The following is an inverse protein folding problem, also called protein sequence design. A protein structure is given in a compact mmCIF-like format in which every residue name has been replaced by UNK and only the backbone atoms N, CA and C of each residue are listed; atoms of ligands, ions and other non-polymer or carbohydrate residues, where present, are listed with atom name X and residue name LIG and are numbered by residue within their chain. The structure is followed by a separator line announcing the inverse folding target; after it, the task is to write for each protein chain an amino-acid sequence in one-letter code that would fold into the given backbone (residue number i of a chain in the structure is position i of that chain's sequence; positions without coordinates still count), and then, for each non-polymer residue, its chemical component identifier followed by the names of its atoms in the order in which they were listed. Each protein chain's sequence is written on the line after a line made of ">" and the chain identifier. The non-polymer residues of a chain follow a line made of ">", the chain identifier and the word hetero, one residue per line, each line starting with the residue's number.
data_IF_370853400895
#
_entry.id   IF_370853400895
#
_cell.length_a   1.000
_cell.length_b   1.000
_cell.length_c   1.000
_cell.angle_alpha   90.00
_cell.angle_beta   90.00
_cell.angle_gamma   90.00
#
_symmetry.space_group_name_H-M   'P 1'
#
loop_
_entity.id
_entity.type
_entity.pdbx_description
1 polymer ?
#
# COMPACT_ATOMS: atom_id res chain seq x y z
N UNK A 1 7.79 -3.54 -9.23
CA UNK A 1 8.06 -5.16 -10.21
C UNK A 1 8.75 -5.73 -10.01
N UNK A 2 9.36 -4.78 -11.47
CA UNK A 2 10.64 -5.68 -12.15
C UNK A 2 11.50 -6.28 -11.13
N UNK A 3 12.12 -4.88 -10.03
CA UNK A 3 13.13 -5.35 -8.94
C UNK A 3 12.64 -6.96 -8.03
N UNK A 4 11.85 -6.76 -8.01
CA UNK A 4 11.25 -8.17 -7.08
C UNK A 4 11.34 -9.39 -8.26
N UNK A 5 11.10 -9.28 -9.38
CA UNK A 5 11.32 -10.54 -10.39
C UNK A 5 13.09 -10.43 -10.47
N UNK A 6 14.04 -9.22 -10.29
CA UNK A 6 15.09 -9.71 -10.61
C UNK A 6 15.47 -10.42 -9.49
N UNK A 7 15.28 -10.27 -8.21
CA UNK A 7 15.93 -10.82 -6.94
C UNK A 7 14.99 -12.24 -6.53
N UNK A 8 14.31 -12.88 -7.74
CA UNK A 8 13.75 -13.89 -7.79
C UNK A 8 12.32 -14.18 -7.29
N UNK A 9 11.66 -12.93 -6.68
CA UNK A 9 10.63 -13.05 -5.84
C UNK A 9 8.94 -13.35 -6.94
N UNK A 10 8.52 -14.12 -6.97
CA UNK A 10 7.30 -14.64 -7.65
C UNK A 10 5.86 -14.33 -6.75
N UNK A 11 4.83 -12.98 -7.63
CA UNK A 11 4.18 -12.39 -7.49
C UNK A 11 2.83 -12.50 -8.33
N UNK A 12 1.79 -12.29 -8.05
CA UNK A 12 0.56 -11.79 -8.48
C UNK A 12 0.13 -10.25 -8.63
N UNK A 13 -0.42 -9.94 -10.11
CA UNK A 13 -0.11 -8.37 -10.08
C UNK A 13 -1.83 -7.90 -9.89
N UNK A 14 -2.54 -7.13 -8.94
CA UNK A 14 -3.74 -6.48 -9.27
C UNK A 14 -5.03 -7.91 -8.59
N UNK A 15 -4.50 -8.12 -7.83
CA UNK A 15 -5.79 -9.67 -7.47
C UNK A 15 -6.75 -9.23 -7.14
N UNK A 16 -7.67 -9.53 -7.96
CA UNK A 16 -8.89 -8.96 -7.10
C UNK A 16 -9.33 -10.36 -6.46
N UNK A 17 -8.85 -11.16 -6.19
CA UNK A 17 -9.08 -12.32 -5.38
C UNK A 17 -8.59 -12.10 -3.63
N UNK A 18 -7.80 -10.87 -3.39
CA UNK A 18 -7.58 -10.65 -2.04
C UNK A 18 -8.33 -9.23 -1.71
N UNK A 19 -8.97 -9.42 -0.53
CA UNK A 19 -9.59 -7.89 -0.32
C UNK A 19 -9.01 -7.00 -0.48
N UNK A 20 -9.41 -5.82 -0.80
CA UNK A 20 -8.80 -4.60 -0.80
C UNK A 20 -8.16 -3.89 -2.26
N UNK A 21 -8.06 -5.10 -3.18
CA UNK A 21 -7.40 -5.13 -4.55
C UNK A 21 -6.00 -4.81 -4.05
N UNK A 22 -4.90 -5.33 -3.16
CA UNK A 22 -3.59 -5.17 -3.41
C UNK A 22 -3.03 -5.08 -4.61
N UNK A 23 -1.93 -4.23 -4.98
CA UNK A 23 -1.20 -3.85 -6.37
C UNK A 23 -0.09 -5.22 -6.50
N UNK A 24 0.57 -6.09 -5.39
CA UNK A 24 1.55 -7.23 -5.34
C UNK A 24 0.77 -7.72 -4.24
N UNK A 25 0.75 -9.29 -4.47
CA UNK A 25 0.38 -10.37 -3.54
C UNK A 25 1.55 -11.35 -3.74
N UNK A 26 1.54 -11.70 -2.51
CA UNK A 26 2.29 -12.77 -2.07
C UNK A 26 1.42 -14.03 -1.68
N UNK A 27 0.49 -14.92 -2.34
CA UNK A 27 -0.29 -15.43 -1.72
C UNK A 27 -0.08 -16.91 -1.03
N UNK A 28 0.87 -17.44 -1.23
CA UNK A 28 1.29 -18.37 -0.53
C UNK A 28 1.94 -18.32 0.68
N UNK A 29 2.52 -16.82 0.73
CA UNK A 29 3.27 -16.34 2.07
C UNK A 29 2.07 -15.17 2.85
N UNK A 30 0.51 -14.66 2.43
CA UNK A 30 -0.07 -14.32 2.74
C UNK A 30 0.31 -12.46 3.21
N UNK A 31 0.68 -12.41 1.86
CA UNK A 31 1.66 -10.70 2.01
C UNK A 31 0.85 -10.37 0.66
N UNK A 32 0.43 -8.77 1.18
CA UNK A 32 0.01 -7.97 0.52
C UNK A 32 0.51 -6.62 0.28
N UNK A 33 1.28 -6.07 -0.76
CA UNK A 33 1.26 -5.12 -1.15
C UNK A 33 0.60 -4.05 -1.75
N UNK A 34 0.73 -2.33 -1.08
CA UNK A 34 -0.33 -1.34 -1.47
C UNK A 34 0.65 -0.36 -1.98
N UNK A 35 0.70 0.40 -3.21
CA UNK A 35 1.38 1.59 -3.68
C UNK A 35 0.66 2.40 -3.31
N UNK A 36 0.68 3.25 -2.65
CA UNK A 36 -0.29 4.70 -2.57
C UNK A 36 -0.17 5.72 -2.62
N UNK A 37 -0.62 6.43 -3.88
CA UNK A 37 -0.72 8.04 -3.86
C UNK A 37 -1.13 8.49 -2.60
N UNK A 38 0.23 9.70 -2.44
CA UNK A 38 0.17 10.78 -1.66
C UNK A 38 -1.20 11.18 -1.96
N UNK A 39 -1.88 11.78 -2.94
CA UNK A 39 -3.08 12.59 -2.99
C UNK A 39 -4.20 11.81 -2.78
N UNK A 40 -4.61 10.45 -3.41
CA UNK A 40 -5.88 10.02 -2.80
C UNK A 40 -5.88 9.24 -2.17
N UNK A 41 -4.92 9.23 -1.14
CA UNK A 41 -4.51 8.06 0.02
C UNK A 41 -4.46 9.20 1.00
N UNK A 42 -4.55 10.28 1.12
CA UNK A 42 -4.19 11.27 1.95
C UNK A 42 -3.20 11.65 3.21
N UNK A 43 -1.51 11.05 2.02
CA UNK A 43 -0.48 11.37 2.48
C UNK A 43 -0.99 12.88 3.81
N UNK A 44 -0.19 13.20 5.00
CA UNK A 44 0.05 14.04 5.39
C UNK A 44 -1.73 14.63 5.96
N UNK A 45 -2.27 14.17 5.71
CA UNK A 45 -3.55 14.69 5.79
C UNK A 45 -3.95 16.02 6.43
N UNK A 46 -3.36 16.21 7.92
CA UNK A 46 -4.01 16.81 8.62
C UNK A 46 -3.49 18.35 8.22
N UNK A 47 -1.98 18.46 7.01
CA UNK A 47 -1.95 19.74 6.87
C UNK A 47 -2.17 19.74 5.43
N UNK A 48 -2.29 18.20 4.92
CA UNK A 48 -2.99 18.85 3.02
C UNK A 48 -4.69 19.39 3.22
N UNK A 49 -5.20 18.89 4.06
CA UNK A 49 -6.66 19.25 3.99
C UNK A 49 -6.46 21.09 4.14
N UNK A 50 -5.46 21.55 5.12
CA UNK A 50 -5.74 23.02 4.86
C UNK A 50 -5.21 23.81 3.89
N UNK A 51 -4.40 23.00 2.71
CA UNK A 51 -4.54 23.88 1.45
C UNK A 51 -5.33 23.32 0.75
N UNK A 52 -6.23 23.14 0.63
CA UNK A 52 -7.41 22.96 -0.33
C UNK A 52 -8.38 24.55 -0.08
N UNK A 53 -8.34 25.20 -1.35
CA UNK A 53 -8.86 26.46 -1.77
C UNK A 53 -10.19 26.36 -2.25
N UNK A 54 -10.21 25.53 -2.76
CA UNK A 54 -11.66 25.53 -3.50
C UNK A 54 -11.92 23.75 -3.77
N UNK A 55 -13.32 23.64 -4.34
CA UNK A 55 -13.90 22.40 -4.29
C UNK A 55 -13.49 21.60 -3.03
N UNK A 56 -13.36 22.02 -1.66
CA UNK A 56 -13.64 21.41 -0.60
C UNK A 56 -14.65 20.14 0.16
N UNK A 57 -15.61 21.22 -0.64
CA UNK A 57 -16.52 19.56 -0.22
C UNK A 57 -16.61 18.81 -1.33
N UNK A 58 -15.74 18.49 -2.48
CA UNK A 58 -16.02 17.77 -3.38
C UNK A 58 -14.51 16.53 -2.77
N UNK A 59 -13.20 17.53 -2.90
CA UNK A 59 -11.89 16.14 -2.34
C UNK A 59 -12.50 15.83 -1.58
N UNK A 60 -11.85 16.87 0.15
CA UNK A 60 -12.30 16.19 1.18
C UNK A 60 -12.83 15.26 1.56
N UNK A 61 -14.11 15.20 1.32
CA UNK A 61 -14.88 13.84 2.24
C UNK A 61 -14.31 12.46 0.78
N UNK A 62 -14.00 12.72 -0.01
CA UNK A 62 -13.49 11.41 -0.98
C UNK A 62 -12.06 11.31 -0.72
N UNK A 63 -11.55 12.17 0.10
CA UNK A 63 -10.12 11.43 0.23
C UNK A 63 -10.13 10.62 1.80
N UNK A 64 -10.98 11.59 2.31
CA UNK A 64 -11.51 10.76 4.29
C UNK A 64 -11.83 9.70 4.02
N UNK A 65 -12.61 9.43 3.04
CA UNK A 65 -13.45 8.16 2.30
C UNK A 65 -12.43 7.06 2.04
N UNK A 66 -11.50 7.37 1.29
CA UNK A 66 -10.22 6.86 1.07
C UNK A 66 -9.14 6.05 2.10
N UNK A 67 -8.72 7.26 3.41
CA UNK A 67 -8.29 6.75 4.45
C UNK A 67 -9.06 5.97 5.18
N UNK A 68 -10.50 6.31 5.57
CA UNK A 68 -11.52 5.03 6.27
C UNK A 68 -11.23 4.03 5.20
N UNK A 69 -11.14 3.74 4.41
CA UNK A 69 -11.25 2.24 3.49
C UNK A 69 -9.90 1.53 3.37
N UNK A 70 -9.02 2.46 3.52
CA UNK A 70 -7.61 1.86 3.75
C UNK A 70 -7.26 1.21 5.03
N UNK A 71 -8.00 2.13 6.08
CA UNK A 71 -7.74 1.29 7.05
C UNK A 71 -8.40 0.24 7.63
N UNK A 72 -9.73 0.48 7.01
CA UNK A 72 -10.85 -0.96 6.83
C UNK A 72 -9.75 -1.99 6.19
N UNK A 73 -9.40 -2.06 5.35
CA UNK A 73 -8.39 -3.01 4.08
C UNK A 73 -7.60 -3.71 5.04
N UNK A 74 -6.57 -2.46 5.86
CA UNK A 74 -5.47 -3.14 6.51
C UNK A 74 -6.37 -3.88 7.45
N UNK A 75 -7.20 -3.61 8.79
CA UNK A 75 -7.60 -4.25 9.70
C UNK A 75 -7.98 -5.78 9.41
N UNK A 76 -8.65 -5.56 8.21
CA UNK A 76 -9.49 -7.13 7.46
C UNK A 76 -8.54 -8.05 7.01
N UNK A 77 -7.56 -7.58 6.43
CA UNK A 77 -6.53 -8.61 6.02
C UNK A 77 -5.90 -8.88 7.07
N UNK A 78 -5.42 -8.00 8.21
CA UNK A 78 -4.70 -8.47 9.60
C UNK A 78 -5.51 -9.83 10.21
N UNK A 79 -6.56 -9.52 10.26
CA UNK A 79 -7.41 -9.96 11.25
C UNK A 79 -7.24 -11.73 10.48
N UNK A 80 -7.40 -11.72 8.72
CA UNK A 80 -7.39 -13.07 8.25
C UNK A 80 -6.00 -13.64 7.93
N UNK A 81 -5.12 -13.21 8.74
CA UNK A 81 -3.67 -13.44 9.28
C UNK A 81 -2.39 -12.90 7.99
N UNK A 82 -2.87 -12.09 7.09
CA UNK A 82 -2.21 -11.30 6.15
C UNK A 82 -1.53 -10.03 6.55
N UNK A 83 -0.40 -10.40 5.78
CA UNK A 83 0.55 -9.00 6.38
C UNK A 83 0.77 -7.92 5.27
N UNK A 84 0.60 -6.69 5.92
CA UNK A 84 0.09 -5.65 4.68
C UNK A 84 1.31 -4.28 4.77
N UNK A 85 1.61 -4.63 3.51
CA UNK A 85 3.05 -3.31 3.44
C UNK A 85 1.98 -2.39 2.48
N UNK A 86 2.34 -1.37 2.86
CA UNK A 86 2.38 -0.18 1.89
C UNK A 86 3.23 0.64 2.01
N UNK A 87 3.58 1.50 0.61
CA UNK A 87 4.67 2.20 0.74
C UNK A 87 4.02 3.74 -0.47
N UNK A 88 4.47 4.66 -0.16
CA UNK A 88 4.06 5.77 -0.64
C UNK A 88 4.51 5.86 -2.16
N UNK A 89 3.80 6.53 -3.35
CA UNK A 89 4.79 6.49 -4.46
C UNK A 89 5.89 7.40 -4.10
N UNK A 90 6.19 8.58 -3.50
CA UNK A 90 7.39 9.23 -3.67
C UNK A 90 8.77 8.48 -2.96
N UNK A 91 7.95 8.05 -2.21
CA UNK A 91 8.87 6.68 -1.19
C UNK A 91 9.55 5.49 -2.43
N UNK A 92 8.65 5.34 -3.04
CA UNK A 92 9.25 4.03 -3.95
C UNK A 92 9.84 4.95 -4.78
N UNK A 93 10.10 6.11 -5.74
CA UNK A 93 10.84 6.80 -6.55
C UNK A 93 12.38 7.04 -6.02
N UNK A 94 12.29 7.45 -4.22
CA UNK A 94 13.03 7.83 -3.92
C UNK A 94 14.02 6.65 -3.35
N UNK A 95 13.76 5.57 -2.71
CA UNK A 95 14.64 4.27 -2.84
C UNK A 95 14.00 2.93 -3.26
N UNK A 96 13.58 2.85 -4.37
CA UNK A 96 12.98 1.36 -4.55
C UNK A 96 13.98 0.25 -4.09
N UNK A 97 15.15 0.20 -3.78
CA UNK A 97 15.77 -0.74 -3.31
C UNK A 97 15.35 -0.60 -1.51
N UNK A 98 15.41 -0.24 -1.16
CA UNK A 98 14.66 -0.41 0.41
C UNK A 98 13.24 -0.91 0.45
N UNK A 99 12.43 -0.35 -0.85
CA UNK A 99 11.11 -1.12 -0.59
C UNK A 99 11.21 -2.01 -0.72
N UNK A 100 11.86 -2.45 -2.07
CA UNK A 100 12.23 -3.78 -2.47
C UNK A 100 12.62 -5.13 -1.13
N UNK A 101 13.70 -3.87 -0.34
CA UNK A 101 14.10 -5.20 0.75
C UNK A 101 13.33 -5.35 1.71
N UNK A 102 12.67 -4.29 1.93
CA UNK A 102 11.54 -5.06 3.27
C UNK A 102 10.31 -6.05 2.62
N UNK A 103 9.86 -5.77 1.20
CA UNK A 103 9.04 -6.95 0.70
C UNK A 103 9.96 -8.11 0.98
N UNK A 104 11.33 -8.26 0.47
CA UNK A 104 11.92 -9.62 0.34
C UNK A 104 11.85 -10.22 1.66
N UNK A 105 12.54 -9.33 2.95
CA UNK A 105 12.35 -9.86 4.47
C UNK A 105 11.11 -9.81 4.87
N UNK A 106 10.03 -9.68 4.21
CA UNK A 106 8.36 -9.71 4.72
C UNK A 106 8.47 -11.10 4.00
N UNK A 107 8.25 -11.61 2.77
CA UNK A 107 8.04 -13.05 2.00
C UNK A 107 9.02 -13.72 2.64
N UNK A 108 10.50 -13.69 2.90
CA UNK A 108 11.41 -14.43 3.03
C UNK A 108 10.89 -14.98 4.56
N UNK A 109 10.50 -13.94 5.53
CA UNK A 109 10.30 -14.59 6.93
C UNK A 109 11.24 -14.09 8.12
N UNK A 110 12.24 -13.34 7.26
CA UNK A 110 13.79 -12.52 7.59
C UNK A 110 13.39 -11.55 8.95
N UNK A 111 12.36 -11.74 9.49
CA UNK A 111 12.33 -10.66 10.61
C UNK A 111 12.42 -10.72 11.72
N UNK A 112 13.57 -10.85 12.10
CA UNK A 112 14.00 -11.12 13.67
C UNK A 112 14.25 -10.01 14.12
#
# INVERSE_FOLDING_TARGET
>A
RKELWTRGLRYQKNSKKVFGKPDIVFIGKKVAVFCDSEFWHGYDWDNKKKEFKSHQDFWIPKIERNIARDKEVNDQLKRTGWTVLRFWGNDIKKDLQACADEIERTVKGEND
#
